data_IF_950625353500
#
_entry.id   IF_950625353500
#
_cell.length_a   1.000
_cell.length_b   1.000
_cell.length_c   1.000
_cell.angle_alpha   90.00
_cell.angle_beta   90.00
_cell.angle_gamma   90.00
#
_symmetry.space_group_name_H-M   'P 1'
#
loop_
_entity.id
_entity.type
_entity.pdbx_description
1 polymer ?
#
# COMPACT_ATOMS: atom_id res chain seq x y z
N UNK A 1 -20.47 -18.21 -17.23
CA UNK A 1 -20.97 -17.04 -18.09
C UNK A 1 -20.17 -16.08 -18.10
N UNK A 2 -20.04 -15.30 -18.86
CA UNK A 2 -19.62 -14.12 -19.12
C UNK A 2 -20.52 -12.90 -19.02
N UNK A 3 -20.96 -12.12 -18.62
CA UNK A 3 -22.08 -11.46 -18.07
C UNK A 3 -21.60 -10.08 -18.61
N UNK A 4 -19.90 -9.83 -19.11
CA UNK A 4 -19.74 -8.93 -19.33
C UNK A 4 -20.52 -7.89 -20.37
N UNK A 5 -20.84 -8.08 -21.18
CA UNK A 5 -21.59 -7.20 -22.39
C UNK A 5 -23.08 -7.05 -21.83
N UNK A 6 -23.64 -7.78 -21.07
CA UNK A 6 -25.30 -7.81 -20.22
C UNK A 6 -25.02 -6.62 -19.00
N UNK A 7 -23.72 -6.78 -18.45
CA UNK A 7 -23.98 -5.44 -17.13
C UNK A 7 -23.27 -4.48 -17.07
N UNK A 8 -22.06 -4.43 -18.51
CA UNK A 8 -21.61 -3.25 -18.64
C UNK A 8 -21.96 -2.58 -20.71
N UNK A 9 -22.10 -1.13 -19.85
CA UNK A 9 -22.39 -0.52 -21.21
C UNK A 9 -21.60 0.65 -21.52
N UNK A 10 -22.01 1.56 -22.71
CA UNK A 10 -20.87 2.48 -22.82
C UNK A 10 -20.43 3.81 -21.71
N UNK A 11 -21.44 3.56 -20.45
CA UNK A 11 -21.15 4.59 -19.50
C UNK A 11 -21.15 4.01 -18.07
N UNK A 12 -20.48 2.50 -18.34
CA UNK A 12 -20.51 1.80 -17.11
C UNK A 12 -21.19 0.64 -17.06
N UNK A 13 -21.42 -0.03 -15.57
CA UNK A 13 -22.70 -0.46 -15.21
C UNK A 13 -23.77 -0.27 -15.30
N UNK A 14 -24.63 -0.84 -15.54
CA UNK A 14 -26.28 -0.76 -15.61
C UNK A 14 -26.70 -0.81 -14.40
N UNK A 15 -27.67 -0.40 -13.66
CA UNK A 15 -28.05 0.35 -12.78
C UNK A 15 -28.61 -1.12 -11.67
N UNK A 16 -29.40 -2.24 -12.60
CA UNK A 16 -29.77 -3.37 -11.95
C UNK A 16 -30.15 -4.53 -12.96
N UNK A 17 -30.03 -5.55 -12.32
CA UNK A 17 -30.35 -6.87 -12.57
C UNK A 17 -30.77 -7.85 -12.04
N UNK A 18 -31.46 -8.84 -12.48
CA UNK A 18 -32.14 -10.21 -12.29
C UNK A 18 -31.45 -11.35 -12.64
N UNK A 19 -30.97 -12.24 -12.55
CA UNK A 19 -30.38 -13.62 -12.67
C UNK A 19 -31.10 -14.54 -12.78
N UNK A 20 -32.13 -14.50 -12.36
CA UNK A 20 -33.05 -15.32 -11.93
C UNK A 20 -34.25 -15.54 -13.58
N UNK A 21 -34.69 -14.15 -13.46
CA UNK A 21 -35.62 -13.56 -15.03
C UNK A 21 -34.59 -13.38 -15.93
N UNK A 22 -33.29 -13.39 -16.29
CA UNK A 22 -32.61 -12.83 -16.93
C UNK A 22 -32.55 -11.50 -17.71
N UNK A 23 -33.35 -10.51 -16.55
CA UNK A 23 -33.30 -9.68 -17.25
C UNK A 23 -31.90 -8.48 -16.36
N UNK A 24 -32.04 -6.94 -17.23
CA UNK A 24 -30.58 -6.75 -17.04
C UNK A 24 -31.50 -5.20 -17.71
N UNK A 25 -31.07 -4.26 -16.50
CA UNK A 25 -31.75 -2.62 -17.15
C UNK A 25 -30.51 -1.98 -18.11
N UNK A 26 -30.98 -1.41 -19.44
CA UNK A 26 -30.40 -0.86 -20.44
C UNK A 26 -30.16 1.00 -19.78
N UNK A 27 -30.20 1.25 -18.21
CA UNK A 27 -30.66 2.70 -17.81
C UNK A 27 -29.07 2.79 -16.96
N UNK A 28 -28.77 3.94 -16.78
CA UNK A 28 -27.99 4.93 -15.52
C UNK A 28 -28.38 5.82 -14.36
N UNK A 29 -28.71 5.19 -13.04
CA UNK A 29 -29.29 6.14 -12.49
C UNK A 29 -28.14 6.84 -11.86
N UNK A 30 -28.24 8.60 -11.75
CA UNK A 30 -27.45 9.47 -11.32
C UNK A 30 -26.88 9.27 -9.69
N UNK A 31 -27.94 8.55 -9.13
CA UNK A 31 -27.53 8.33 -7.21
C UNK A 31 -27.03 7.16 -7.69
N UNK A 32 -26.58 6.20 -8.14
CA UNK A 32 -26.07 5.23 -8.29
C UNK A 32 -24.41 5.53 -8.36
N UNK A 33 -24.73 6.21 -9.61
CA UNK A 33 -22.96 6.29 -10.18
C UNK A 33 -22.29 7.93 -9.57
N UNK A 34 -23.13 8.92 -9.10
CA UNK A 34 -22.62 10.08 -8.74
C UNK A 34 -22.01 9.20 -7.12
N UNK A 35 -22.48 8.86 -6.73
CA UNK A 35 -21.62 8.14 -5.45
C UNK A 35 -20.38 7.60 -5.65
N UNK A 36 -20.12 6.70 -6.51
CA UNK A 36 -18.77 5.78 -6.95
C UNK A 36 -17.97 7.28 -7.49
N UNK A 37 -18.58 7.88 -8.25
CA UNK A 37 -17.23 9.27 -8.40
C UNK A 37 -16.75 10.10 -7.27
N UNK A 38 -17.70 10.29 -6.75
CA UNK A 38 -17.51 10.57 -5.33
C UNK A 38 -16.34 10.15 -4.61
N UNK A 39 -16.79 9.09 -4.52
CA UNK A 39 -15.72 8.25 -3.38
C UNK A 39 -14.48 7.62 -4.07
N UNK A 40 -14.04 7.76 -5.35
CA UNK A 40 -13.29 7.71 -6.16
C UNK A 40 -12.37 9.33 -5.61
N UNK A 41 -13.11 9.73 -5.96
CA UNK A 41 -12.53 11.44 -6.01
C UNK A 41 -11.72 11.74 -4.38
N UNK A 42 -12.97 11.36 -3.62
CA UNK A 42 -12.59 11.41 -1.89
C UNK A 42 -11.17 10.47 -1.64
N UNK A 43 -11.00 9.42 -2.40
CA UNK A 43 -10.02 8.69 -2.33
C UNK A 43 -8.95 9.22 -2.99
N UNK A 44 -9.04 9.75 -4.19
CA UNK A 44 -7.37 10.43 -4.99
C UNK A 44 -7.58 11.95 -3.78
N UNK A 45 -8.35 12.85 -3.30
CA UNK A 45 -7.86 13.98 -2.99
C UNK A 45 -8.19 14.53 -1.95
N UNK A 46 -9.08 13.31 -1.23
CA UNK A 46 -9.82 13.48 0.38
C UNK A 46 -10.85 14.81 0.49
N UNK A 47 -11.00 15.05 -0.72
CA UNK A 47 -11.73 16.78 -1.40
C UNK A 47 -12.99 16.56 -0.19
N UNK A 48 -14.19 15.64 -0.22
CA UNK A 48 -15.47 15.33 0.24
C UNK A 48 -14.67 15.01 1.81
N UNK A 49 -14.28 14.56 2.38
CA UNK A 49 -13.65 14.71 3.62
C UNK A 49 -13.18 16.00 4.18
N UNK A 50 -12.66 16.36 3.25
CA UNK A 50 -12.07 17.60 3.99
C UNK A 50 -13.17 18.84 4.00
N UNK A 51 -13.72 18.93 3.00
CA UNK A 51 -15.14 19.61 2.80
C UNK A 51 -16.21 19.41 4.27
N UNK A 52 -15.92 18.40 4.54
CA UNK A 52 -17.54 17.69 5.16
C UNK A 52 -16.71 18.23 6.44
N UNK A 53 -15.24 17.65 7.19
CA UNK A 53 -14.55 18.18 8.42
C UNK A 53 -14.59 19.57 8.77
N UNK A 54 -14.39 20.53 7.21
CA UNK A 54 -14.10 21.65 7.21
C UNK A 54 -15.06 22.48 8.30
N UNK A 55 -16.53 22.29 8.25
CA UNK A 55 -17.64 22.26 8.80
C UNK A 55 -17.62 22.54 10.05
N UNK A 56 -17.99 23.34 10.44
CA UNK A 56 -17.30 24.23 12.18
C UNK A 56 -18.66 23.33 13.15
N UNK A 57 -19.56 22.74 12.67
CA UNK A 57 -20.70 22.21 13.15
C UNK A 57 -20.47 20.58 12.86
N UNK A 58 -19.31 19.72 12.37
CA UNK A 58 -19.24 18.36 12.16
C UNK A 58 -18.53 18.01 13.80
N UNK A 59 -17.50 18.79 14.29
CA UNK A 59 -16.77 18.40 14.90
C UNK A 59 -17.23 17.87 16.11
N UNK A 60 -17.94 19.42 17.30
CA UNK A 60 -18.87 19.38 18.08
C UNK A 60 -19.95 18.36 17.95
N UNK A 61 -20.88 18.06 16.73
CA UNK A 61 -21.56 16.85 16.69
C UNK A 61 -21.19 15.48 16.97
N UNK A 62 -19.76 15.96 16.38
CA UNK A 62 -19.29 13.84 16.71
C UNK A 62 -18.82 13.52 17.87
N UNK A 63 -18.18 14.87 19.08
CA UNK A 63 -17.75 14.85 20.65
C UNK A 63 -19.31 14.13 21.13
N UNK A 64 -20.27 14.89 20.70
CA UNK A 64 -21.61 14.82 21.41
C UNK A 64 -22.18 13.46 21.47
N UNK A 65 -21.51 12.85 20.41
CA UNK A 65 -22.37 11.49 20.01
C UNK A 65 -21.25 10.33 20.62
N UNK A 66 -19.58 10.78 20.94
CA UNK A 66 -18.83 9.93 21.57
C UNK A 66 -18.14 9.49 20.67
N UNK A 67 -18.57 9.75 19.11
CA UNK A 67 -17.56 8.97 18.01
C UNK A 67 -16.49 9.80 18.04
N UNK A 68 -15.70 9.01 18.79
CA UNK A 68 -13.77 9.60 18.90
C UNK A 68 -13.90 9.03 17.52
N UNK A 69 -13.21 10.15 16.88
CA UNK A 69 -12.96 9.33 15.46
C UNK A 69 -11.47 8.71 15.55
N UNK A 70 -12.04 7.34 15.09
CA UNK A 70 -10.99 5.76 15.03
C UNK A 70 -9.91 6.77 14.16
N UNK A 71 -9.01 7.90 14.44
CA UNK A 71 -8.04 8.26 13.72
C UNK A 71 -7.59 7.13 12.70
N UNK A 72 -8.15 6.88 11.60
CA UNK A 72 -6.65 6.37 10.53
C UNK A 72 -5.86 6.72 11.25
N UNK A 73 -4.98 5.70 12.24
CA UNK A 73 -3.57 6.63 12.64
C UNK A 73 -3.13 7.76 11.59
N UNK A 74 -3.12 8.44 11.96
CA UNK A 74 -2.35 9.94 11.21
C UNK A 74 -1.47 9.45 9.72
N UNK A 75 -1.68 9.15 8.82
CA UNK A 75 -1.00 9.33 7.36
C UNK A 75 0.20 8.43 8.26
N UNK A 76 0.63 6.87 7.97
CA UNK A 76 1.55 6.72 8.81
C UNK A 76 2.77 7.02 8.93
N UNK A 77 3.23 8.14 9.81
CA UNK A 77 3.52 9.13 10.10
C UNK A 77 5.03 9.14 8.80
N UNK A 78 4.38 10.50 8.52
CA UNK A 78 5.60 10.47 7.10
C UNK A 78 6.73 10.32 7.13
N UNK A 79 7.11 9.43 7.44
CA UNK A 79 8.84 9.59 7.73
C UNK A 79 9.51 10.18 7.52
N UNK A 80 10.05 11.42 8.33
CA UNK A 80 10.23 11.97 8.59
C UNK A 80 11.97 11.89 8.54
N UNK A 81 12.05 10.84 8.38
CA UNK A 81 14.00 10.34 7.75
C UNK A 81 14.07 8.90 7.44
N UNK A 82 15.01 8.77 6.15
CA UNK A 82 15.05 7.37 5.98
C UNK A 82 15.56 6.23 6.98
N UNK A 83 14.76 5.29 6.58
CA UNK A 83 15.11 3.96 7.90
C UNK A 83 15.13 3.03 7.12
N UNK A 84 16.12 1.84 7.66
CA UNK A 84 16.13 0.55 7.21
C UNK A 84 15.99 -0.12 8.75
N UNK A 85 14.85 -0.63 8.39
CA UNK A 85 14.71 -1.64 10.60
C UNK A 85 15.08 -3.15 9.67
N UNK A 86 14.99 -3.66 10.87
CA UNK A 86 15.80 -4.87 10.85
C UNK A 86 14.73 -6.04 10.31
N UNK A 87 15.33 -7.01 9.47
CA UNK A 87 14.18 -7.58 9.10
C UNK A 87 13.40 -8.26 10.26
N UNK A 88 12.16 -8.88 10.07
CA UNK A 88 11.38 -9.24 10.80
C UNK A 88 10.48 -10.62 9.70
N UNK A 89 10.81 -12.55 11.01
CA UNK A 89 11.61 -12.97 11.78
C UNK A 89 12.73 -12.38 11.65
N UNK A 90 13.92 -12.78 11.96
CA UNK A 90 15.33 -12.48 11.96
C UNK A 90 15.78 -13.26 13.58
N UNK A 91 16.30 -14.58 13.60
CA UNK A 91 16.37 -15.61 12.52
C UNK A 91 15.32 -16.10 11.52
N UNK A 92 15.14 -16.34 10.05
CA UNK A 92 14.25 -16.66 9.67
C UNK A 92 14.28 -18.13 8.95
N UNK A 93 12.92 -18.78 8.54
CA UNK A 93 13.36 -20.20 7.69
C UNK A 93 12.62 -19.76 6.44
N UNK A 94 13.26 -19.70 5.14
CA UNK A 94 11.92 -19.86 4.35
C UNK A 94 12.15 -17.99 3.73
N UNK A 95 11.52 -17.52 4.66
CA UNK A 95 10.57 -16.00 4.32
C UNK A 95 10.63 -14.69 5.16
N UNK A 96 11.03 -13.68 5.14
CA UNK A 96 11.27 -12.84 6.22
C UNK A 96 10.63 -11.11 5.31
N UNK A 97 10.44 -10.42 6.08
CA UNK A 97 10.19 -8.80 5.41
C UNK A 97 11.26 -7.91 6.03
N UNK A 98 11.47 -7.26 5.26
CA UNK A 98 12.37 -5.93 4.86
C UNK A 98 11.44 -4.85 5.39
N UNK A 99 11.55 -4.01 6.35
CA UNK A 99 11.34 -2.71 6.32
C UNK A 99 12.09 -1.83 6.13
N UNK A 100 11.72 -0.64 5.20
CA UNK A 100 12.32 0.66 5.42
C UNK A 100 11.19 2.12 4.91
N UNK A 101 11.65 3.01 5.36
CA UNK A 101 11.10 4.39 5.29
C UNK A 101 11.48 5.59 4.84
N UNK A 102 10.92 6.10 3.67
CA UNK A 102 11.25 6.80 3.03
C UNK A 102 10.70 8.93 3.46
N UNK A 103 11.25 9.54 3.55
CA UNK A 103 10.75 10.83 3.83
C UNK A 103 10.16 11.64 2.74
N UNK A 104 10.73 11.60 1.60
CA UNK A 104 10.41 12.31 0.45
C UNK A 104 10.15 10.78 -1.12
N UNK A 105 9.82 11.13 -1.84
CA UNK A 105 10.07 10.41 -3.08
C UNK A 105 10.88 9.73 -3.48
N UNK A 106 11.80 8.51 -3.78
CA UNK A 106 13.17 8.17 -4.10
C UNK A 106 12.89 7.20 -4.64
N UNK A 107 14.38 7.24 -5.59
CA UNK A 107 14.49 5.72 -6.25
C UNK A 107 15.50 5.04 -5.58
N UNK A 108 14.79 3.51 -5.51
CA UNK A 108 15.56 2.67 -4.34
C UNK A 108 15.88 1.60 -4.73
N UNK A 109 17.40 0.97 -4.31
CA UNK A 109 17.85 -0.45 -5.04
C UNK A 109 18.16 -1.35 -3.18
N UNK A 110 17.35 -2.17 -3.51
CA UNK A 110 17.57 -3.44 -1.85
C UNK A 110 18.08 -4.64 -2.77
N UNK A 111 19.45 -5.02 -2.36
CA UNK A 111 20.15 -5.93 -2.66
C UNK A 111 21.23 -6.86 -1.24
N UNK A 112 21.07 -8.07 -1.33
CA UNK A 112 21.38 -8.89 -0.56
C UNK A 112 22.80 -9.55 -0.78
N UNK A 113 23.72 -9.68 0.17
CA UNK A 113 25.02 -9.62 -0.11
C UNK A 113 25.68 -10.89 0.85
N UNK A 114 26.26 -11.95 0.63
CA UNK A 114 27.23 -12.79 1.53
C UNK A 114 28.26 -12.39 2.60
N UNK A 115 28.41 -13.03 3.16
CA UNK A 115 29.42 -13.12 4.07
C UNK A 115 31.15 -12.26 3.72
N UNK A 116 31.40 -13.01 1.81
CA UNK A 116 32.42 -12.60 1.34
C UNK A 116 32.00 -10.90 0.89
N UNK A 117 31.17 -10.76 1.21
CA UNK A 117 31.39 -9.06 0.40
C UNK A 117 29.89 -9.34 -1.06
N UNK A 118 30.11 -10.46 -1.56
CA UNK A 118 29.80 -10.72 -2.77
C UNK A 118 27.74 -10.67 -2.98
N UNK A 119 27.49 -9.85 -4.20
CA UNK A 119 26.17 -9.29 -4.05
C UNK A 119 25.44 -10.52 -4.59
N UNK A 120 24.35 -11.69 -3.79
CA UNK A 120 23.81 -12.97 -4.21
C UNK A 120 22.66 -12.50 -4.79
N UNK A 121 22.13 -11.66 -4.45
CA UNK A 121 20.59 -11.21 -5.01
C UNK A 121 20.73 -9.38 -5.23
N UNK A 122 19.85 -8.94 -6.19
CA UNK A 122 19.10 -7.93 -6.03
C UNK A 122 17.53 -7.72 -6.44
N UNK A 123 16.75 -7.45 -5.07
CA UNK A 123 15.50 -7.43 -4.53
C UNK A 123 14.74 -6.38 -5.59
N UNK A 124 14.91 -4.98 -5.22
CA UNK A 124 14.52 -4.08 -5.85
C UNK A 124 15.64 -3.38 -6.92
N UNK A 125 15.17 -3.52 -7.70
CA UNK A 125 16.12 -2.82 -9.21
C UNK A 125 15.94 -1.26 -9.22
N UNK A 126 16.55 0.27 -8.55
CA UNK A 126 15.91 1.47 -9.53
C UNK A 126 14.55 1.55 -9.57
N UNK A 127 13.61 1.04 -8.59
CA UNK A 127 12.15 1.60 -8.98
C UNK A 127 12.05 2.59 -7.79
N UNK A 128 10.95 3.69 -8.23
CA UNK A 128 10.27 4.49 -7.95
C UNK A 128 9.63 4.01 -6.92
N UNK A 129 9.60 4.87 -5.58
CA UNK A 129 8.38 4.09 -4.08
C UNK A 129 8.08 5.65 -3.74
N UNK A 130 7.06 6.43 -3.32
CA UNK A 130 6.43 7.23 -3.11
C UNK A 130 7.09 7.74 -1.39
N UNK A 131 6.69 9.03 -0.80
CA UNK A 131 7.28 8.71 0.53
C UNK A 131 6.32 8.20 1.42
N UNK A 132 6.75 7.70 2.27
CA UNK A 132 5.94 6.65 3.12
C UNK A 132 6.82 5.97 3.91
N UNK A 133 6.11 4.68 4.23
CA UNK A 133 6.92 3.21 4.94
C UNK A 133 6.64 2.07 4.36
N UNK A 134 7.21 1.41 3.39
CA UNK A 134 7.28 0.20 2.26
C UNK A 134 7.39 -1.04 3.07
N UNK A 135 6.99 -2.01 2.66
CA UNK A 135 7.53 -3.57 3.20
C UNK A 135 8.27 -4.09 1.75
N UNK A 136 9.21 -5.10 2.12
CA UNK A 136 9.63 -5.71 0.98
C UNK A 136 9.64 -7.45 1.51
N UNK A 137 8.95 -8.35 0.87
CA UNK A 137 9.43 -9.97 1.33
C UNK A 137 10.39 -10.03 0.81
N UNK A 138 10.99 -11.22 1.38
CA UNK A 138 12.54 -12.26 0.98
C UNK A 138 12.04 -13.13 1.30
N UNK A 139 12.06 -14.01 -0.09
CA UNK A 139 11.74 -15.60 -0.61
C UNK A 139 13.22 -15.57 -0.73
N UNK A 140 13.69 -16.61 0.45
CA UNK A 140 15.01 -17.66 0.64
C UNK A 140 15.30 -18.63 -0.03
N UNK A 141 14.34 -18.94 -0.45
CA UNK A 141 14.13 -20.62 -0.61
C UNK A 141 15.63 -21.17 -1.75
N UNK A 142 16.43 -19.90 -2.34
CA UNK A 142 17.84 -20.05 -2.87
C UNK A 142 18.89 -19.91 -2.34
N UNK A 143 18.36 -19.34 -1.08
CA UNK A 143 20.00 -19.22 -0.27
C UNK A 143 20.21 -20.16 0.42
N UNK A 144 21.66 -20.76 1.05
CA UNK A 144 21.90 -21.60 2.15
C UNK A 144 21.59 -21.00 3.83
N UNK A 145 21.51 -22.37 4.35
CA UNK A 145 21.83 -21.19 5.71
C UNK A 145 22.98 -20.76 5.97
N UNK A 146 22.90 -19.66 6.78
CA UNK A 146 23.71 -18.96 6.89
C UNK A 146 23.88 -17.02 7.16
N UNK A 147 24.46 -16.31 7.36
CA UNK A 147 24.48 -15.09 7.55
C UNK A 147 24.57 -14.18 6.40
N UNK A 148 23.84 -13.18 5.96
CA UNK A 148 23.60 -12.24 4.92
C UNK A 148 23.30 -10.78 5.67
N UNK A 149 23.55 -10.17 4.85
CA UNK A 149 23.88 -9.00 4.79
C UNK A 149 22.28 -8.52 3.42
N UNK A 150 21.73 -7.23 4.21
CA UNK A 150 21.06 -6.57 3.22
C UNK A 150 21.52 -4.82 3.37
N UNK A 151 21.53 -4.63 1.75
CA UNK A 151 21.51 -2.87 1.54
C UNK A 151 20.58 -2.18 1.35
N UNK A 152 20.24 -1.32 1.52
CA UNK A 152 19.15 0.05 0.77
C UNK A 152 20.23 0.76 0.29
N UNK A 153 19.81 1.73 -1.11
CA UNK A 153 19.82 2.70 -1.38
C UNK A 153 19.35 3.52 -2.13
N UNK A 154 19.06 4.67 -1.15
CA UNK A 154 17.49 5.61 -1.87
C UNK A 154 18.39 6.80 -1.95
N UNK A 155 18.72 7.43 -3.34
CA UNK A 155 19.31 8.90 -3.50
C UNK A 155 20.72 8.76 -2.48
N UNK A 156 20.96 9.57 -1.98
CA UNK A 156 22.27 9.57 -1.08
C UNK A 156 22.35 9.07 0.10
N UNK A 157 21.35 8.29 0.57
CA UNK A 157 20.97 7.49 1.92
C UNK A 157 21.41 6.05 1.40
N UNK A 158 22.07 5.28 2.67
CA UNK A 158 22.44 3.82 2.19
C UNK A 158 22.71 3.68 3.16
N UNK A 159 21.92 2.55 3.68
CA UNK A 159 22.28 1.50 5.10
C UNK A 159 22.29 -0.10 4.59
N UNK A 160 22.89 -0.56 5.58
CA UNK A 160 23.36 -1.91 5.58
C UNK A 160 23.01 -2.60 6.69
N UNK A 161 22.16 -3.76 6.61
CA UNK A 161 21.86 -4.29 7.82
C UNK A 161 22.25 -5.86 7.90
N UNK A 162 22.43 -6.84 8.85
CA UNK A 162 22.63 -8.54 8.85
C UNK A 162 21.16 -9.35 9.17
N UNK A 163 21.48 -10.31 8.41
CA UNK A 163 20.27 -10.91 8.61
C UNK A 163 20.69 -12.17 8.77
N UNK A 164 19.82 -13.19 9.86
CA UNK A 164 20.47 -14.81 9.38
C UNK A 164 19.01 -15.92 9.63
N UNK A 165 19.38 -16.17 8.15
CA UNK A 165 19.04 -17.34 7.61
C UNK A 165 19.26 -19.14 8.03
N UNK A 166 18.23 -19.92 8.70
CA UNK A 166 18.28 -21.14 9.31
C UNK A 166 18.00 -21.84 8.47
N UNK A 167 17.54 -22.96 7.75
CA UNK A 167 16.67 -23.80 7.31
C UNK A 167 16.73 -24.96 8.03
#
# INVERSE_FOLDING_TARGET
HDLGEDLWGPMGFYDAYNMDENWFARSYIAIDQGPIIGMIENYRSELLWNLFMSNPEIQPMLDAIGFTTVGIADDPPVATTFALEQNFPNPFNGETIIRFSLPQSETVTLEIFNTLGERVSKIIENKAFIAGTHEQRIDANRFTSGVYFYRITAGDFQKTRKMLLIK
#
